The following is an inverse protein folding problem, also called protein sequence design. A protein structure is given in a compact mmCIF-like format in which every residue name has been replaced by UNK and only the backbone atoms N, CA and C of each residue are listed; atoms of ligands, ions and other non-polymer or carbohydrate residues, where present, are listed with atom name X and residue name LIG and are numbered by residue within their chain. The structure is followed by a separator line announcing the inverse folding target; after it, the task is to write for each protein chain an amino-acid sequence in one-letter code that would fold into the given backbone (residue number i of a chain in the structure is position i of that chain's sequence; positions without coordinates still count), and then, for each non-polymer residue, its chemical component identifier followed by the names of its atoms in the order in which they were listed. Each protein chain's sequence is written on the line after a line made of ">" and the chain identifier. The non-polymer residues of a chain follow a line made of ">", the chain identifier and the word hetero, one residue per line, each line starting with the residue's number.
data_IF_850994674958
#
_entry.id   IF_850994674958
#
_cell.length_a   1.000
_cell.length_b   1.000
_cell.length_c   1.000
_cell.angle_alpha   90.00
_cell.angle_beta   90.00
_cell.angle_gamma   90.00
#
_symmetry.space_group_name_H-M   'P 1'
#
loop_
_entity.id
_entity.type
_entity.pdbx_description
1 polymer ?
#
# COMPACT_ATOMS: atom_id res chain seq x y z
N UNK A 1 10.72 -1.92 -14.00
CA UNK A 1 9.63 -1.92 -14.04
C UNK A 1 9.45 -0.73 -12.83
N UNK A 2 8.42 -0.11 -13.31
CA UNK A 2 8.42 0.67 -12.09
C UNK A 2 7.39 0.26 -10.91
N UNK A 3 7.31 0.25 -10.03
CA UNK A 3 6.62 -0.25 -8.37
C UNK A 3 5.73 1.21 -7.83
N UNK A 4 4.60 0.45 -7.90
CA UNK A 4 3.88 1.81 -6.98
C UNK A 4 3.23 0.81 -5.89
N UNK A 5 3.87 1.38 -4.69
CA UNK A 5 3.05 1.03 -3.25
C UNK A 5 1.82 1.41 -2.54
N UNK A 6 1.27 2.18 -3.06
CA UNK A 6 -0.33 2.63 -2.88
C UNK A 6 -1.39 3.01 -4.12
N UNK A 7 -2.37 1.65 -4.62
CA UNK A 7 -3.30 2.49 -5.85
C UNK A 7 -4.88 1.47 -4.93
N UNK A 8 -5.82 2.82 -5.18
CA UNK A 8 -7.27 2.51 -4.56
C UNK A 8 -8.23 2.16 -5.34
N UNK A 9 -7.47 1.43 -6.40
CA UNK A 9 -8.23 0.83 -7.55
C UNK A 9 -9.75 -0.18 -7.14
N UNK A 10 -9.81 -1.14 -6.95
CA UNK A 10 -10.99 -2.09 -5.93
C UNK A 10 -11.93 -0.89 -5.25
N UNK A 11 -11.54 -0.13 -4.25
CA UNK A 11 -12.21 1.23 -4.05
C UNK A 11 -13.41 2.19 -5.06
N UNK A 12 -12.80 2.36 -5.98
CA UNK A 12 -12.87 2.53 -6.95
C UNK A 12 -14.17 2.12 -7.96
N UNK A 13 -13.68 1.36 -8.44
CA UNK A 13 -14.49 0.02 -9.60
C UNK A 13 -15.86 0.03 -8.76
N UNK A 14 -15.62 -0.25 -7.40
CA UNK A 14 -17.17 -0.82 -6.65
C UNK A 14 -17.74 0.25 -5.84
N UNK A 15 -17.07 1.27 -5.66
CA UNK A 15 -17.91 2.60 -5.09
C UNK A 15 -18.49 3.96 -5.83
N UNK A 16 -17.43 3.66 -7.12
CA UNK A 16 -17.61 4.80 -7.83
C UNK A 16 -18.01 4.07 -9.09
N UNK A 17 -18.20 2.61 -9.96
CA UNK A 17 -18.18 2.43 -11.03
C UNK A 17 -16.93 2.56 -11.87
N UNK A 18 -15.77 3.24 -10.97
CA UNK A 18 -14.82 3.36 -12.53
C UNK A 18 -13.93 2.28 -12.24
N UNK A 19 -13.90 1.61 -13.56
CA UNK A 19 -14.10 0.29 -13.84
C UNK A 19 -12.49 0.27 -14.23
N UNK A 20 -11.59 -0.25 -13.87
CA UNK A 20 -9.85 -0.65 -14.29
C UNK A 20 -9.59 -1.45 -15.84
N UNK A 21 -10.65 -2.36 -16.08
CA UNK A 21 -9.88 -2.81 -17.31
C UNK A 21 -10.75 -1.90 -18.59
N UNK A 22 -11.11 -0.43 -18.65
CA UNK A 22 -11.74 0.05 -19.05
C UNK A 22 -10.64 1.29 -19.55
N UNK A 23 -10.42 2.54 -19.83
CA UNK A 23 -9.85 3.91 -20.18
C UNK A 23 -10.33 4.50 -18.58
N UNK A 24 -9.70 5.58 -18.00
CA UNK A 24 -9.67 6.01 -17.27
C UNK A 24 -10.54 7.16 -16.68
N UNK A 25 -12.10 7.14 -16.06
CA UNK A 25 -13.05 8.15 -16.12
C UNK A 25 -12.13 9.57 -16.33
N UNK A 26 -13.61 9.97 -16.31
CA UNK A 26 -12.90 11.57 -16.77
C UNK A 26 -12.02 12.16 -15.46
N UNK A 27 -11.20 12.85 -15.37
CA UNK A 27 -10.14 13.45 -14.58
C UNK A 27 -9.63 12.35 -13.89
N UNK A 28 -9.67 11.30 -13.53
CA UNK A 28 -8.83 9.93 -13.38
C UNK A 28 -7.53 9.35 -14.04
N UNK A 29 -6.38 9.00 -13.71
CA UNK A 29 -5.43 8.47 -15.32
C UNK A 29 -5.00 7.28 -14.70
N UNK A 30 -5.94 6.20 -13.59
CA UNK A 30 -5.65 4.71 -13.36
C UNK A 30 -6.76 4.24 -14.49
N UNK A 31 -5.83 3.14 -15.03
CA UNK A 31 -6.74 2.01 -15.37
C UNK A 31 -5.38 0.72 -15.63
N UNK A 32 -5.63 -0.32 -16.19
CA UNK A 32 -5.10 -1.65 -16.67
C UNK A 32 -3.66 -0.90 -17.68
N UNK A 33 -4.54 -0.64 -18.96
CA UNK A 33 -4.01 0.02 -19.94
C UNK A 33 -3.35 1.18 -19.45
N UNK A 34 -3.03 2.19 -19.04
CA UNK A 34 -2.40 3.18 -18.82
C UNK A 34 -0.92 3.06 -17.78
N UNK A 35 -1.14 2.15 -16.70
CA UNK A 35 -0.21 1.66 -16.04
C UNK A 35 0.59 0.92 -16.53
N UNK A 36 0.28 0.15 -17.55
CA UNK A 36 0.91 -0.72 -18.09
C UNK A 36 1.94 0.08 -19.39
N UNK A 37 1.10 1.05 -19.90
CA UNK A 37 1.84 2.05 -20.44
C UNK A 37 3.07 3.02 -20.28
N UNK A 38 2.88 3.24 -19.17
CA UNK A 38 3.66 4.27 -18.42
C UNK A 38 4.77 2.96 -17.60
N UNK A 39 4.48 1.47 -18.12
CA UNK A 39 5.76 0.99 -17.47
C UNK A 39 5.77 0.16 -16.14
N UNK A 40 4.03 0.61 -15.28
CA UNK A 40 4.39 0.19 -13.72
C UNK A 40 4.10 -1.77 -14.29
N UNK A 41 4.60 -1.94 -13.65
CA UNK A 41 4.71 -4.02 -13.26
C UNK A 41 3.96 -4.34 -12.19
N UNK A 42 4.35 -3.62 -10.88
CA UNK A 42 4.35 -3.85 -10.14
C UNK A 42 2.79 -3.03 -9.44
N UNK A 43 2.10 -3.41 -8.46
CA UNK A 43 0.76 -2.31 -7.73
C UNK A 43 0.91 -2.98 -6.36
N UNK A 44 0.91 -1.86 -5.05
CA UNK A 44 -0.04 -2.69 -4.03
C UNK A 44 -1.30 -1.92 -3.97
N UNK A 45 -2.13 -3.36 -4.36
CA UNK A 45 -3.80 -2.83 -4.81
C UNK A 45 -4.79 -3.26 -3.38
N UNK A 46 -5.28 -2.13 -2.98
CA UNK A 46 -5.41 -1.87 -1.75
C UNK A 46 -6.70 -2.48 -1.50
N UNK A 47 -7.14 -2.58 -0.47
CA UNK A 47 -8.47 -3.25 0.23
C UNK A 47 -9.07 -1.87 1.09
N UNK A 48 -9.15 -0.90 0.48
CA UNK A 48 -9.90 0.53 1.27
C UNK A 48 -11.55 0.25 1.72
N UNK A 49 -12.26 0.61 2.42
CA UNK A 49 -13.80 0.63 3.19
C UNK A 49 -13.85 1.90 4.13
N UNK A 50 -14.46 2.97 3.31
CA UNK A 50 -14.62 4.09 4.21
C UNK A 50 -16.01 3.84 5.36
N UNK A 51 -15.69 4.22 6.52
CA UNK A 51 -16.14 4.40 7.37
C UNK A 51 -17.46 5.18 7.13
N UNK A 52 -18.81 5.20 7.61
CA UNK A 52 -19.74 6.11 7.77
C UNK A 52 -19.84 7.09 7.94
N UNK A 53 -18.47 7.67 9.19
CA UNK A 53 -18.07 8.86 9.48
C UNK A 53 -17.09 9.20 8.54
N UNK A 54 -16.55 8.92 7.00
CA UNK A 54 -15.89 9.56 6.41
C UNK A 54 -17.10 9.80 4.93
N UNK A 55 -17.96 9.32 4.97
CA UNK A 55 -19.17 9.50 4.00
C UNK A 55 -18.68 11.48 3.42
N UNK A 56 -19.07 11.86 4.09
CA UNK A 56 -18.84 13.75 3.46
C UNK A 56 -17.46 13.52 3.17
N UNK A 57 -16.75 13.19 4.14
CA UNK A 57 -14.97 13.86 2.98
C UNK A 57 -14.47 12.82 2.19
N UNK A 58 -15.16 11.57 1.76
CA UNK A 58 -14.86 10.57 0.88
C UNK A 58 -15.69 10.77 0.27
N UNK A 59 -16.83 11.67 -0.10
CA UNK A 59 -17.72 11.87 -1.11
C UNK A 59 -18.42 10.26 -1.42
N UNK A 60 -18.55 9.72 -0.82
CA UNK A 60 -19.38 8.45 -0.96
C UNK A 60 -20.51 7.93 -0.31
N UNK A 61 -21.52 7.33 -1.17
CA UNK A 61 -22.73 6.72 -0.24
C UNK A 61 -22.02 5.13 0.57
N UNK A 62 -20.90 4.74 -0.35
CA UNK A 62 -20.51 3.31 -0.04
C UNK A 62 -19.68 2.99 0.73
N UNK A 63 -20.47 3.30 2.24
CA UNK A 63 -19.90 3.08 3.45
C UNK A 63 -20.25 1.94 4.23
N UNK A 64 -19.66 1.31 5.06
CA UNK A 64 -19.97 0.60 6.10
C UNK A 64 -19.87 1.15 8.02
N UNK A 65 -21.10 0.54 8.33
CA UNK A 65 -20.96 0.58 9.75
C UNK A 65 -20.78 -0.27 11.09
N UNK A 66 -20.93 -1.10 10.24
CA UNK A 66 -20.08 -2.61 10.95
C UNK A 66 -18.77 -3.40 10.33
N UNK A 67 -17.59 -4.08 11.17
CA UNK A 67 -17.26 -4.74 10.79
C UNK A 67 -17.42 -5.74 10.09
N UNK A 68 -18.78 -6.11 9.76
CA UNK A 68 -19.09 -7.49 9.17
C UNK A 68 -19.48 -6.21 7.72
N UNK A 69 -20.00 -5.46 7.71
CA UNK A 69 -20.03 -4.96 6.32
C UNK A 69 -18.59 -4.22 5.79
N UNK A 70 -17.73 -3.94 6.59
CA UNK A 70 -16.29 -3.73 6.34
C UNK A 70 -15.74 -4.84 5.71
N UNK A 71 -16.34 -6.16 6.19
CA UNK A 71 -15.51 -7.31 5.59
C UNK A 71 -16.02 -7.96 3.90
N UNK A 72 -17.41 -7.57 4.18
CA UNK A 72 -18.04 -8.14 2.77
C UNK A 72 -17.53 -6.87 1.56
N UNK A 73 -17.17 -5.65 2.07
CA UNK A 73 -16.94 -4.46 0.89
C UNK A 73 -15.67 -4.66 0.81
N UNK A 74 -14.54 -5.41 1.39
CA UNK A 74 -13.57 -5.65 1.37
C UNK A 74 -13.03 -6.78 0.58
N UNK A 75 -14.06 -7.92 0.72
CA UNK A 75 -13.90 -9.31 0.25
C UNK A 75 -14.50 -8.99 -1.35
N UNK A 76 -15.22 -7.85 -1.53
CA UNK A 76 -15.76 -7.94 -2.98
C UNK A 76 -14.76 -7.15 -3.61
N UNK A 77 -13.41 -6.23 -3.25
CA UNK A 77 -12.83 -5.83 -4.10
C UNK A 77 -11.09 -6.65 -3.96
N UNK A 78 -11.17 -8.14 -3.17
CA UNK A 78 -10.72 -9.19 -3.40
C UNK A 78 -10.99 -9.63 -4.83
N UNK A 79 -12.34 -9.73 -5.10
CA UNK A 79 -13.23 -10.28 -6.14
C UNK A 79 -13.10 -9.53 -7.72
N UNK A 80 -12.81 -8.48 -7.30
CA UNK A 80 -12.97 -7.73 -8.12
C UNK A 80 -11.16 -7.72 -8.99
N UNK A 81 -10.11 -7.66 -8.33
CA UNK A 81 -8.98 -8.04 -8.47
C UNK A 81 -8.92 -9.31 -9.21
N UNK A 82 -9.52 -10.47 -8.63
CA UNK A 82 -9.03 -11.56 -9.12
C UNK A 82 -10.16 -11.34 -10.24
N UNK A 83 -11.36 -11.25 -10.72
CA UNK A 83 -12.14 -10.73 -12.28
C UNK A 83 -11.33 -10.00 -13.12
N UNK A 84 -10.97 -8.87 -12.47
CA UNK A 84 -10.04 -8.53 -13.94
C UNK A 84 -8.27 -8.93 -14.20
N UNK A 85 -8.53 -10.16 -13.74
CA UNK A 85 -7.02 -10.66 -14.30
C UNK A 85 -6.31 -10.29 -13.75
N UNK A 86 -5.46 -9.44 -12.88
CA UNK A 86 -4.17 -9.63 -12.35
C UNK A 86 -4.10 -10.80 -11.28
N UNK A 87 -2.29 -10.57 -11.49
CA UNK A 87 -1.33 -11.73 -11.13
C UNK A 87 -1.45 -11.68 -10.09
N UNK A 88 -2.38 -11.89 -8.72
CA UNK A 88 -1.96 -11.83 -7.24
C UNK A 88 -0.89 -12.62 -6.57
N UNK A 89 0.24 -11.88 -6.48
CA UNK A 89 1.55 -12.12 -5.68
C UNK A 89 1.59 -12.32 -4.13
N UNK A 90 1.53 -13.52 -3.52
CA UNK A 90 1.12 -14.36 -2.48
C UNK A 90 2.65 -14.73 -1.89
N UNK A 91 3.22 -15.43 -2.25
CA UNK A 91 4.88 -15.66 -1.86
C UNK A 91 6.01 -15.58 -2.69
N UNK A 92 7.13 -15.83 -1.80
CA UNK A 92 8.01 -15.56 -2.18
C UNK A 92 8.76 -16.24 -3.67
N UNK A 93 7.83 -17.48 -3.86
CA UNK A 93 7.82 -18.34 -4.93
C UNK A 93 7.14 -17.24 -5.94
N UNK A 94 5.67 -16.99 -6.06
CA UNK A 94 5.02 -16.71 -6.77
C UNK A 94 5.87 -15.30 -7.29
N UNK A 95 6.67 -14.52 -6.22
CA UNK A 95 7.33 -13.35 -6.41
C UNK A 95 8.27 -13.22 -7.26
N UNK A 96 9.23 -14.05 -7.01
CA UNK A 96 10.31 -14.38 -7.75
C UNK A 96 10.08 -15.16 -9.26
N UNK A 97 9.02 -15.94 -9.41
CA UNK A 97 9.16 -16.28 -10.84
C UNK A 97 7.97 -15.15 -11.65
N UNK A 98 7.17 -14.14 -10.98
CA UNK A 98 7.24 -12.91 -11.64
C UNK A 98 7.87 -11.77 -11.93
N UNK A 99 8.86 -11.39 -10.64
CA UNK A 99 10.42 -10.93 -11.11
C UNK A 99 11.06 -10.96 -11.90
N UNK A 100 11.67 -12.45 -12.48
CA UNK A 100 12.47 -13.28 -13.45
C UNK A 100 11.62 -13.24 -14.65
N UNK A 101 10.72 -13.44 -14.31
CA UNK A 101 9.42 -13.30 -15.68
C UNK A 101 8.84 -12.21 -16.52
N UNK A 102 9.37 -10.96 -15.58
CA UNK A 102 8.67 -9.42 -15.98
C UNK A 102 8.81 -9.16 -17.36
N UNK A 103 8.22 -8.96 -18.13
CA UNK A 103 7.88 -7.89 -19.32
C UNK A 103 7.17 -6.83 -19.62
N UNK A 104 7.65 -5.33 -20.19
CA UNK A 104 6.76 -4.85 -20.65
C UNK A 104 5.70 -5.07 -21.16
N UNK A 105 3.94 -4.63 -20.37
CA UNK A 105 2.60 -5.10 -20.81
C UNK A 105 2.26 -6.26 -19.42
N UNK A 106 3.01 -6.79 -18.71
CA UNK A 106 2.75 -7.39 -17.46
C UNK A 106 2.26 -6.62 -16.16
N UNK A 107 1.54 -6.83 -15.53
CA UNK A 107 1.40 -6.03 -14.58
C UNK A 107 0.57 -7.27 -13.36
N UNK A 108 1.37 -7.33 -12.32
CA UNK A 108 0.79 -7.94 -10.81
C UNK A 108 0.64 -7.17 -10.12
N UNK A 109 0.09 -7.50 -8.71
CA UNK A 109 -0.44 -6.93 -7.64
C UNK A 109 -0.17 -7.47 -6.57
N UNK A 110 0.33 -6.97 -5.42
CA UNK A 110 0.76 -7.44 -3.70
C UNK A 110 -0.87 -7.04 -3.33
N UNK A 111 -1.74 -7.46 -2.26
CA UNK A 111 -3.07 -7.23 -2.07
C UNK A 111 -2.27 -6.55 -0.41
N UNK A 112 -2.57 -5.27 -0.27
CA UNK A 112 -2.69 -4.19 0.94
C UNK A 112 -4.25 -3.80 1.53
N UNK A 113 -4.16 -4.16 3.07
CA UNK A 113 -5.79 -3.63 3.65
C UNK A 113 -5.06 -2.39 4.33
N UNK A 114 -6.00 -1.59 3.37
CA UNK A 114 -5.67 0.32 4.27
C UNK A 114 -7.02 0.29 5.14
N UNK A 115 -6.75 0.18 6.53
CA UNK A 115 -7.53 0.29 7.59
C UNK A 115 -7.82 -1.38 7.96
N UNK A 116 -7.99 -1.74 8.96
CA UNK A 116 -7.89 -2.97 9.56
C UNK A 116 -9.46 -3.77 9.92
N UNK A 117 -10.72 -2.58 9.60
CA UNK A 117 -11.26 -2.91 9.87
C UNK A 117 -12.15 -3.87 9.35
N UNK A 118 -12.08 -4.45 7.78
CA UNK A 118 -12.53 -6.03 7.44
C UNK A 118 -12.38 -6.70 8.53
N UNK A 119 -10.91 -7.19 9.07
CA UNK A 119 -10.91 -8.24 9.83
C UNK A 119 -11.71 -7.69 10.67
N UNK A 120 -12.62 -8.85 11.18
CA UNK A 120 -13.93 -9.05 12.28
C UNK A 120 -13.11 -9.14 13.80
N UNK A 121 -12.25 -10.18 13.20
CA UNK A 121 -11.46 -10.88 14.73
C UNK A 121 -10.15 -11.66 14.30
N UNK A 122 -9.09 -11.04 14.74
CA UNK A 122 -7.40 -11.72 14.81
C UNK A 122 -7.90 -13.21 14.07
N UNK A 123 -8.54 -13.85 14.33
CA UNK A 123 -8.49 -15.37 14.29
C UNK A 123 -9.18 -15.37 12.70
N UNK A 124 -9.56 -14.58 11.85
CA UNK A 124 -9.93 -14.71 10.50
C UNK A 124 -8.70 -13.82 9.84
N UNK A 125 -7.39 -13.68 10.24
CA UNK A 125 -6.05 -13.56 9.82
C UNK A 125 -5.57 -14.73 8.72
N UNK A 126 -5.97 -15.65 9.26
CA UNK A 126 -5.31 -16.85 8.09
C UNK A 126 -6.48 -17.04 6.58
N UNK A 127 -8.20 -16.91 6.94
CA UNK A 127 -8.87 -16.83 6.28
C UNK A 127 -8.37 -15.50 4.61
N UNK A 128 -8.03 -14.33 5.04
CA UNK A 128 -7.29 -13.18 4.67
C UNK A 128 -6.06 -13.35 3.94
N UNK A 129 -5.08 -13.82 4.70
CA UNK A 129 -4.02 -14.36 4.00
C UNK A 129 -4.35 -15.48 2.65
N UNK A 130 -5.09 -16.40 3.35
CA UNK A 130 -5.74 -17.16 2.09
C UNK A 130 -6.35 -16.73 1.12
N UNK A 131 -7.13 -15.62 0.67
CA UNK A 131 -7.62 -14.85 0.24
C UNK A 131 -6.39 -14.07 -0.64
N UNK A 132 -4.98 -13.88 -0.31
CA UNK A 132 -3.94 -13.27 -0.56
C UNK A 132 -3.67 -11.98 -0.23
N UNK A 133 -4.27 -11.50 0.95
CA UNK A 133 -3.68 -9.88 1.86
C UNK A 133 -2.28 -10.46 2.07
N UNK A 134 -1.48 -9.63 1.64
CA UNK A 134 -0.12 -9.65 2.13
C UNK A 134 0.52 -8.48 3.14
N UNK A 135 -0.40 -7.21 2.82
CA UNK A 135 0.10 -5.93 3.67
C UNK A 135 -1.10 -5.82 4.28
N UNK A 136 -0.99 -5.34 5.65
CA UNK A 136 -1.95 -4.73 6.48
C UNK A 136 -1.64 -3.01 7.27
N UNK A 137 -2.62 -1.80 6.92
CA UNK A 137 -2.26 -0.77 7.73
C UNK A 137 -3.46 -1.20 8.82
N UNK A 138 -3.35 -1.42 10.01
CA UNK A 138 -4.31 -1.44 11.09
C UNK A 138 -4.98 -0.11 11.27
N UNK A 139 -4.77 1.61 10.61
CA UNK A 139 -5.00 2.57 10.57
C UNK A 139 -5.26 3.11 9.01
N UNK A 140 -6.08 4.08 8.74
CA UNK A 140 -6.80 5.14 8.12
C UNK A 140 -7.05 6.58 9.30
N UNK A 141 -8.64 6.72 9.15
CA UNK A 141 -8.78 7.45 10.63
C UNK A 141 -8.38 6.17 11.87
N UNK A 142 -9.18 6.41 12.69
CA UNK A 142 -9.31 5.79 13.65
C UNK A 142 -10.09 4.29 13.87
N UNK A 143 -9.40 3.34 13.41
CA UNK A 143 -9.80 1.93 13.38
C UNK A 143 -10.47 0.99 14.67
N UNK A 144 -10.90 0.10 14.60
CA UNK A 144 -10.86 -0.57 16.09
C UNK A 144 -9.77 -0.89 16.67
N UNK A 145 -8.66 -0.98 15.87
CA UNK A 145 -7.49 -1.64 15.61
C UNK A 145 -6.41 -0.53 16.32
N UNK A 146 -6.29 0.77 15.92
CA UNK A 146 -5.39 1.55 16.04
C UNK A 146 -5.64 3.18 16.21
N UNK A 147 -5.32 3.59 16.81
CA UNK A 147 -5.67 5.84 16.23
C UNK A 147 -4.63 5.54 15.11
N UNK A 148 -5.51 6.69 14.76
CA UNK A 148 -4.84 7.33 12.99
C UNK A 148 -5.07 8.87 12.74
N UNK A 149 -5.04 8.87 11.54
CA UNK A 149 -4.92 10.53 10.92
C UNK A 149 -6.33 10.93 11.40
N UNK A 150 -6.15 11.97 11.71
CA UNK A 150 -6.92 12.90 11.97
C UNK A 150 -8.04 12.77 13.63
N UNK A 151 -7.41 11.74 14.45
CA UNK A 151 -7.80 10.81 15.14
C UNK A 151 -6.91 9.90 16.11
N UNK A 152 -6.14 10.88 16.78
CA UNK A 152 -5.11 9.90 17.44
C UNK A 152 -5.35 9.12 18.75
N UNK A 153 -4.00 8.33 18.68
CA UNK A 153 -4.38 6.92 19.66
C UNK A 153 -3.46 6.11 19.76
N UNK A 154 -3.10 5.34 20.86
CA UNK A 154 -1.99 4.19 20.35
C UNK A 154 -2.99 2.92 19.64
N UNK A 155 -2.67 1.53 19.88
CA UNK A 155 -2.85 0.59 19.60
C UNK A 155 -3.96 0.07 20.82
N UNK A 156 -4.92 -0.39 20.15
CA UNK A 156 -6.30 -1.25 20.88
C UNK A 156 -5.63 -2.31 21.05
N UNK A 157 -6.06 -2.88 22.79
CA UNK A 157 -5.79 -4.43 22.77
C UNK A 157 -6.08 -5.28 21.82
N UNK A 158 -7.52 -5.38 20.66
CA UNK A 158 -7.61 -5.99 19.81
C UNK A 158 -6.38 -5.31 18.47
N UNK A 159 -5.42 -4.08 18.75
CA UNK A 159 -4.59 -3.60 18.02
C UNK A 159 -3.78 -4.78 18.24
N UNK A 160 -3.45 -4.56 19.35
CA UNK A 160 -2.15 -5.91 19.63
C UNK A 160 -2.07 -7.10 19.03
N UNK A 161 -3.52 -7.74 19.43
CA UNK A 161 -3.53 -8.94 18.91
C UNK A 161 -3.71 -9.53 17.78
N UNK A 162 -3.87 -8.45 16.86
CA UNK A 162 -3.54 -8.45 15.40
C UNK A 162 -2.77 -8.50 15.14
N UNK A 163 -1.65 -7.18 15.34
CA UNK A 163 -0.07 -7.13 15.42
C UNK A 163 0.49 -8.67 15.72
N UNK A 164 0.00 -9.41 16.55
CA UNK A 164 1.07 -10.52 16.83
C UNK A 164 0.21 -11.61 16.10
N UNK A 165 -0.73 -11.96 16.03
CA UNK A 165 -1.40 -12.71 14.51
C UNK A 165 -0.56 -12.77 13.19
N UNK A 166 -0.42 -11.02 12.48
CA UNK A 166 0.30 -10.33 11.86
C UNK A 166 1.62 -11.36 11.42
N UNK A 167 2.66 -11.17 12.99
CA UNK A 167 3.28 -11.90 12.69
C UNK A 167 4.06 -13.42 12.84
N UNK A 168 3.20 -13.87 13.65
CA UNK A 168 2.56 -15.23 13.05
C UNK A 168 2.36 -15.78 11.54
N UNK A 169 1.57 -15.17 10.56
CA UNK A 169 1.38 -15.32 8.97
C UNK A 169 2.71 -14.54 8.88
N UNK A 170 3.40 -13.90 8.86
CA UNK A 170 4.65 -13.04 7.86
C UNK A 170 3.86 -12.18 7.06
N UNK A 171 2.79 -11.62 7.63
CA UNK A 171 2.21 -10.49 7.06
C UNK A 171 2.77 -8.86 7.25
N UNK A 172 2.85 -8.34 6.31
CA UNK A 172 3.73 -7.10 6.63
C UNK A 172 3.03 -5.98 6.86
N UNK A 173 3.76 -4.97 7.60
CA UNK A 173 3.02 -3.90 8.53
C UNK A 173 3.15 -2.35 8.02
N UNK A 174 2.05 -1.88 7.56
CA UNK A 174 2.25 -0.55 6.77
C UNK A 174 2.29 0.51 7.65
N UNK A 175 2.60 1.17 8.07
CA UNK A 175 2.89 2.32 9.08
C UNK A 175 1.93 3.14 8.18
N UNK A 176 1.78 3.54 7.43
CA UNK A 176 0.89 4.49 6.76
C UNK A 176 -0.49 5.07 7.41
N UNK A 177 -1.24 6.36 7.56
CA UNK A 177 -2.15 6.47 8.70
C UNK A 177 -1.99 6.33 10.18
N UNK A 178 -1.13 5.79 10.30
CA UNK A 178 -0.96 5.02 12.00
C UNK A 178 -0.52 6.65 13.08
N UNK A 179 -1.42 6.83 13.86
CA UNK A 179 -0.87 8.18 15.02
C UNK A 179 0.38 7.52 15.23
N UNK A 180 1.05 8.56 15.67
CA UNK A 180 2.50 8.30 16.58
C UNK A 180 2.84 7.36 17.40
N UNK A 181 1.78 7.73 18.55
CA UNK A 181 1.16 6.97 19.88
C UNK A 181 1.15 5.75 19.13
N UNK A 182 0.14 4.94 18.22
CA UNK A 182 0.35 4.01 17.46
C UNK A 182 1.57 3.40 16.90
N UNK A 183 2.22 4.01 16.56
CA UNK A 183 3.82 3.75 15.51
C UNK A 183 4.39 3.58 16.81
N UNK A 184 4.78 4.26 18.05
CA UNK A 184 5.47 4.24 18.72
C UNK A 184 5.00 2.55 19.98
N UNK A 185 3.80 1.99 19.72
CA UNK A 185 3.67 0.89 20.03
C UNK A 185 3.73 -0.39 19.20
N UNK A 186 3.53 0.28 18.57
CA UNK A 186 4.26 -1.07 16.89
C UNK A 186 5.34 -1.08 17.34
N UNK A 187 6.51 -0.10 17.23
CA UNK A 187 7.62 -0.24 17.46
C UNK A 187 8.38 -1.19 18.63
N UNK A 188 7.47 -0.78 19.59
CA UNK A 188 7.75 -1.35 21.05
C UNK A 188 7.79 -3.32 20.75
N UNK A 189 6.58 -3.83 19.78
CA UNK A 189 6.12 -4.50 20.19
C UNK A 189 6.68 -5.61 19.00
N UNK A 190 6.74 -4.98 17.42
CA UNK A 190 6.43 -5.65 16.31
C UNK A 190 8.20 -6.13 16.14
N UNK A 191 8.48 -6.93 15.70
CA UNK A 191 9.51 -7.58 15.33
C UNK A 191 9.76 -7.90 13.50
N UNK A 192 8.79 -7.96 12.83
CA UNK A 192 8.40 -7.92 11.30
C UNK A 192 9.01 -7.28 10.29
N UNK A 193 8.59 -7.73 8.63
CA UNK A 193 8.48 -6.65 8.37
C UNK A 193 7.88 -5.11 8.55
N UNK A 194 8.11 -4.30 7.94
CA UNK A 194 7.88 -2.77 8.07
C UNK A 194 7.99 -2.24 6.92
N UNK A 195 7.14 -1.23 6.41
CA UNK A 195 6.84 -0.27 5.56
C UNK A 195 5.84 1.05 6.05
N UNK A 196 5.97 2.02 5.34
CA UNK A 196 4.79 2.49 4.79
C UNK A 196 4.53 3.10 3.50
N UNK A 197 3.55 2.73 3.35
CA UNK A 197 3.16 2.53 1.45
C UNK A 197 3.29 3.62 0.74
N UNK A 198 2.45 4.65 1.34
CA UNK A 198 2.29 6.26 1.05
C UNK A 198 2.11 7.27 1.98
N UNK A 199 3.45 8.01 2.44
CA UNK A 199 3.39 9.10 3.47
C UNK A 199 4.82 10.42 3.38
N UNK A 200 4.50 11.23 3.09
CA UNK A 200 5.52 12.46 2.75
C UNK A 200 6.11 12.59 4.13
N UNK A 201 7.14 14.01 4.24
CA UNK A 201 8.14 14.37 4.76
C UNK A 201 7.48 15.09 5.57
N UNK A 202 6.80 15.26 7.42
CA UNK A 202 7.03 16.36 8.14
C UNK A 202 6.88 17.38 8.24
N UNK A 203 8.48 16.94 7.96
CA UNK A 203 9.59 18.59 8.26
C UNK A 203 9.04 19.37 6.82
N UNK A 204 8.98 18.73 5.79
CA UNK A 204 8.36 20.23 4.45
C UNK A 204 6.74 19.99 4.62
N UNK A 205 5.70 19.35 4.92
CA UNK A 205 5.05 19.63 5.30
C UNK A 205 4.17 19.39 5.94
N UNK A 206 3.98 19.68 7.23
CA UNK A 206 3.38 19.35 9.23
C UNK A 206 1.82 18.72 8.81
N UNK A 207 2.11 18.14 9.42
CA UNK A 207 0.70 17.12 9.59
C UNK A 207 0.84 16.25 10.31
N UNK A 208 -0.32 15.60 11.02
CA UNK A 208 -0.60 14.03 11.96
C UNK A 208 -0.17 13.06 10.66
N UNK A 209 -0.59 13.42 9.13
CA UNK A 209 -0.74 11.93 8.52
C UNK A 209 0.47 11.97 7.71
N UNK A 210 1.92 13.25 8.09
CA UNK A 210 2.81 13.25 7.83
C UNK A 210 4.27 12.38 8.57
N UNK A 211 5.17 11.60 8.12
CA UNK A 211 6.12 10.94 9.27
C UNK A 211 6.96 11.88 9.56
N UNK A 212 7.67 11.45 10.45
CA UNK A 212 9.03 12.28 11.38
C UNK A 212 10.14 11.92 10.69
N UNK A 213 11.40 12.42 10.81
CA UNK A 213 12.65 12.06 10.21
C UNK A 213 12.96 10.69 10.96
N UNK A 214 12.66 10.47 12.36
CA UNK A 214 13.16 9.48 13.23
C UNK A 214 12.25 8.18 13.02
N UNK A 215 10.94 8.40 12.70
CA UNK A 215 10.23 7.41 12.30
C UNK A 215 10.61 6.80 10.45
N UNK A 216 11.09 7.69 9.86
CA UNK A 216 11.83 7.54 8.42
C UNK A 216 12.79 6.08 8.62
N UNK A 217 13.75 6.82 9.46
CA UNK A 217 15.16 6.15 10.11
C UNK A 217 15.14 4.57 10.70
N UNK A 218 14.07 5.09 11.74
CA UNK A 218 13.59 3.73 12.24
C UNK A 218 12.71 2.20 11.42
N UNK A 219 11.99 3.21 10.39
CA UNK A 219 11.77 2.42 8.75
C UNK A 219 12.54 1.69 8.37
N UNK A 220 13.67 2.70 7.80
CA UNK A 220 14.97 2.41 7.05
C UNK A 220 16.03 1.38 8.16
N UNK A 221 16.29 1.52 9.35
CA UNK A 221 16.77 0.72 10.14
C UNK A 221 16.57 -0.70 10.37
N UNK A 222 14.75 -1.00 9.98
CA UNK A 222 14.75 -2.42 10.16
C UNK A 222 14.29 -2.75 9.02
N UNK A 223 15.21 -2.17 8.12
CA UNK A 223 15.29 -2.71 6.28
C UNK A 223 13.51 -2.21 5.51
N UNK A 224 12.42 -1.41 6.29
CA UNK A 224 11.70 -1.44 5.19
C UNK A 224 11.85 -0.15 4.49
N UNK A 225 10.61 0.17 3.71
CA UNK A 225 10.60 1.37 2.91
C UNK A 225 9.57 1.97 2.65
N UNK A 226 9.82 3.37 2.34
CA UNK A 226 8.79 4.44 2.55
C UNK A 226 8.12 5.23 1.02
N UNK A 227 7.19 4.90 0.92
CA UNK A 227 6.35 5.40 -0.59
C UNK A 227 6.35 6.89 -0.30
N UNK A 228 6.47 8.03 -0.89
CA UNK A 228 5.93 9.19 -1.46
C UNK A 228 4.94 9.38 -2.06
N UNK A 229 3.32 9.68 -1.53
CA UNK A 229 1.98 9.81 -1.70
C UNK A 229 2.26 11.26 -2.77
N UNK A 230 1.51 10.82 -3.80
CA UNK A 230 0.75 11.89 -4.96
C UNK A 230 -0.01 13.20 -4.33
N UNK A 231 -0.59 12.97 -3.06
CA UNK A 231 -1.71 13.59 -2.86
C UNK A 231 -1.13 15.33 -2.44
N UNK A 232 -1.57 16.33 -3.28
CA UNK A 232 -1.43 17.55 -3.22
C UNK A 232 -0.94 18.15 -2.42
N UNK A 233 -2.18 18.24 -0.87
CA UNK A 233 -1.61 18.83 0.07
C UNK A 233 -1.15 17.71 1.40
N UNK A 234 -0.55 16.12 0.68
CA UNK A 234 0.73 16.07 1.21
C UNK A 234 1.92 16.20 0.43
N UNK A 235 1.98 16.91 -0.32
CA UNK A 235 3.12 17.31 -1.19
C UNK A 235 3.99 18.60 -0.90
N UNK A 236 2.31 19.50 -0.73
CA UNK A 236 3.00 20.80 -0.30
C UNK A 236 1.57 21.28 0.64
N UNK A 237 1.95 22.48 1.18
CA UNK A 237 1.02 23.66 2.22
C UNK A 237 -0.29 24.72 1.17
N UNK A 238 0.42 25.07 0.42
CA UNK A 238 -0.48 25.85 -1.03
C UNK A 238 0.01 25.38 -2.44
N UNK A 239 -0.95 26.02 -2.95
CA UNK A 239 -0.74 25.62 -4.52
C UNK A 239 -0.55 24.16 -5.01
N UNK A 240 -0.70 24.17 -6.37
CA UNK A 240 -0.39 23.39 -7.41
C UNK A 240 0.63 22.14 -7.44
N UNK A 241 0.52 21.19 -6.65
CA UNK A 241 1.73 19.85 -6.79
C UNK A 241 2.35 20.13 -8.07
N UNK A 242 3.62 19.68 -7.92
CA UNK A 242 4.46 19.39 -9.00
C UNK A 242 5.52 18.13 -9.03
N UNK A 243 5.98 17.46 -9.91
CA UNK A 243 6.96 16.49 -10.01
C UNK A 243 8.09 16.29 -9.22
N UNK A 244 8.38 18.01 -9.17
CA UNK A 244 9.63 18.47 -8.33
C UNK A 244 8.87 18.34 -6.73
N UNK A 245 8.21 18.72 -6.34
CA UNK A 245 7.34 18.49 -4.79
C UNK A 245 8.02 16.99 -4.44
N UNK A 246 7.84 16.16 -5.11
CA UNK A 246 7.95 14.87 -5.04
C UNK A 246 8.79 14.75 -5.24
N UNK A 247 10.03 14.59 -5.96
CA UNK A 247 11.45 14.53 -5.54
C UNK A 247 12.21 15.46 -4.45
N UNK A 248 11.20 16.21 -4.05
CA UNK A 248 11.93 16.79 -2.79
C UNK A 248 11.49 16.32 -1.47
N UNK A 249 10.44 15.28 -1.53
CA UNK A 249 9.90 14.91 -0.57
C UNK A 249 10.86 12.83 -0.93
N UNK A 250 10.93 12.56 -1.86
CA UNK A 250 12.00 11.18 -2.13
C UNK A 250 13.22 11.37 -1.17
N UNK A 251 13.90 13.03 -1.84
CA UNK A 251 15.46 13.21 -1.67
C UNK A 251 15.01 12.96 0.42
N UNK A 252 14.23 14.34 0.93
CA UNK A 252 14.26 14.28 2.26
C UNK A 252 14.13 12.91 2.74
N UNK A 253 13.42 12.33 2.42
CA UNK A 253 13.15 10.96 3.35
C UNK A 253 14.24 9.89 3.09
N UNK A 254 15.07 10.20 1.68
CA UNK A 254 16.13 9.83 1.58
C UNK A 254 17.36 9.79 2.83
N UNK A 255 17.32 11.15 2.88
CA UNK A 255 18.24 11.70 3.71
C UNK A 255 17.56 11.39 5.50
N UNK A 256 16.96 11.03 5.85
CA UNK A 256 16.04 10.84 6.76
C UNK A 256 16.81 9.71 7.30
N UNK A 257 16.32 8.29 6.14
CA UNK A 257 16.61 7.19 6.11
C UNK A 257 17.93 6.61 5.83
N UNK A 258 19.28 7.62 5.78
CA UNK A 258 20.00 7.20 5.23
C UNK A 258 20.83 6.78 4.44
N UNK A 259 20.09 6.60 3.41
CA UNK A 259 20.12 6.62 1.83
C UNK A 259 19.02 6.49 1.02
N UNK A 260 18.73 6.38 -0.43
CA UNK A 260 18.16 5.75 -1.46
C UNK A 260 17.69 4.35 -1.37
N UNK A 261 18.02 3.98 -0.96
CA UNK A 261 17.84 2.12 -0.83
C UNK A 261 16.41 1.88 0.12
N UNK A 262 15.94 2.59 0.77
CA UNK A 262 14.75 2.65 1.58
C UNK A 262 13.32 3.72 1.24
N UNK A 263 13.72 4.49 0.31
CA UNK A 263 12.85 5.44 -0.23
C UNK A 263 12.03 4.95 -1.82
N UNK A 264 10.85 5.16 -2.47
CA UNK A 264 10.24 4.21 -3.28
C UNK A 264 8.87 5.30 -3.41
N UNK A 265 8.09 4.61 -4.42
CA UNK A 265 6.40 5.59 -4.53
C UNK A 265 5.79 4.69 -4.48
N UNK A 266 4.84 5.34 -3.85
CA UNK A 266 3.40 5.00 -3.40
C UNK A 266 2.28 5.73 -3.90
N UNK A 267 1.89 6.17 -4.94
CA UNK A 267 0.95 7.23 -5.85
C UNK A 267 -0.06 7.82 -4.94
N UNK A 268 -0.39 6.85 -4.15
CA UNK A 268 -2.06 6.69 -3.38
C UNK A 268 -3.26 7.46 -4.54
N UNK A 269 -2.31 7.56 -5.94
CA UNK A 269 -3.63 7.52 -6.84
C UNK A 269 -5.19 6.42 -7.33
N UNK A 270 -6.22 7.53 -7.35
CA UNK A 270 -7.01 6.51 -6.96
C UNK A 270 -8.17 6.96 -5.51
N UNK A 271 -6.96 7.53 -4.76
CA UNK A 271 -7.15 7.46 -3.32
C UNK A 271 -8.13 8.73 -2.36
N UNK A 272 -9.17 8.90 -3.44
CA UNK A 272 -10.46 9.97 -3.02
C UNK A 272 -10.09 10.97 -3.62
N UNK A 273 -9.37 11.49 -4.76
CA UNK A 273 -8.93 12.74 -5.40
C UNK A 273 -8.56 12.30 -6.62
N UNK A 274 -8.66 13.68 -7.46
CA UNK A 274 -8.63 13.34 -8.95
C UNK A 274 -7.22 13.95 -9.85
N UNK A 275 -7.05 13.87 -10.72
CA UNK A 275 -5.94 14.24 -11.52
C UNK A 275 -5.42 15.97 -10.97
N UNK A 276 -6.40 16.70 -10.85
CA UNK A 276 -6.83 18.01 -10.45
C UNK A 276 -5.64 18.13 -8.68
N UNK A 277 -5.75 17.54 -8.05
CA UNK A 277 -5.40 17.20 -6.70
C UNK A 277 -3.68 16.56 -6.95
N UNK A 278 -3.05 16.51 -7.57
CA UNK A 278 -1.91 15.37 -7.98
C UNK A 278 -0.77 16.00 -8.89
N UNK A 279 0.51 15.74 -8.83
CA UNK A 279 1.46 16.54 -9.29
C UNK A 279 1.14 15.56 -11.10
N UNK A 280 0.74 15.13 -11.55
CA UNK A 280 0.20 14.28 -12.86
C UNK A 280 -0.91 14.58 -13.27
N UNK A 281 -1.15 14.53 -14.49
CA UNK A 281 -2.34 14.66 -15.06
C UNK A 281 -2.66 13.04 -15.95
N UNK A 282 -1.42 12.32 -15.99
CA UNK A 282 -1.48 11.64 -16.96
C UNK A 282 -0.33 10.37 -16.12
N UNK A 283 -0.32 9.17 -16.23
CA UNK A 283 0.66 8.07 -16.02
C UNK A 283 2.30 8.15 -16.81
N UNK A 284 1.91 8.98 -17.85
CA UNK A 284 2.88 9.00 -18.94
C UNK A 284 4.11 9.51 -17.97
N UNK A 285 3.89 10.64 -17.31
CA UNK A 285 4.22 11.61 -16.64
C UNK A 285 5.82 11.36 -15.88
N UNK A 286 5.58 9.85 -14.99
CA UNK A 286 6.39 8.66 -14.56
C UNK A 286 7.40 8.53 -14.69
N UNK A 287 7.49 8.97 -16.55
CA UNK A 287 8.52 8.58 -17.60
C UNK A 287 9.45 9.99 -16.67
N UNK A 288 8.94 11.18 -16.60
CA UNK A 288 9.83 12.05 -16.47
C UNK A 288 10.72 11.66 -15.16
N UNK A 289 10.25 11.34 -13.85
CA UNK A 289 10.63 11.12 -12.45
C UNK A 289 12.10 10.87 -12.85
N UNK A 290 12.68 9.62 -13.31
CA UNK A 290 14.08 9.51 -13.29
C UNK A 290 14.85 10.73 -13.99
N UNK A 291 14.51 11.87 -15.10
CA UNK A 291 15.75 12.42 -14.94
C UNK A 291 15.53 13.66 -14.43
N UNK A 292 14.05 14.13 -13.57
CA UNK A 292 14.44 14.92 -12.24
C UNK A 292 15.24 14.18 -10.94
N UNK A 293 15.20 12.83 -10.84
CA UNK A 293 15.86 12.33 -9.73
C UNK A 293 17.64 12.34 -9.92
N UNK A 294 18.01 11.87 -11.50
CA UNK A 294 19.43 11.98 -11.83
C UNK A 294 20.42 13.32 -11.15
N UNK A 295 19.28 14.20 -10.84
CA UNK A 295 20.23 14.87 -10.57
C UNK A 295 20.67 15.07 -8.68
N UNK A 296 19.72 14.17 -8.31
CA UNK A 296 20.30 14.56 -6.65
C UNK A 296 21.34 12.75 -6.44
N UNK A 297 20.86 11.74 -7.49
CA UNK A 297 20.97 10.40 -7.39
C UNK A 297 21.33 9.86 -8.62
N UNK A 298 22.52 8.69 -8.13
CA UNK A 298 23.20 7.99 -9.43
C UNK A 298 22.15 7.08 -10.10
N UNK A 299 22.50 6.16 -11.19
CA UNK A 299 21.30 5.68 -12.21
C UNK A 299 20.78 4.40 -11.16
N UNK A 300 21.64 3.98 -10.35
CA UNK A 300 21.14 2.47 -9.33
C UNK A 300 20.07 3.10 -8.71
N UNK A 301 20.72 3.90 -8.01
CA UNK A 301 19.55 4.81 -7.15
C UNK A 301 18.34 4.73 -7.36
N UNK A 302 18.30 6.02 -8.65
CA UNK A 302 16.98 6.24 -9.45
C UNK A 302 16.20 4.71 -9.69
N UNK A 303 16.81 3.58 -10.21
CA UNK A 303 16.21 2.70 -10.51
C UNK A 303 15.72 1.86 -9.31
N UNK A 304 16.38 1.92 -7.96
CA UNK A 304 15.56 1.62 -6.62
C UNK A 304 14.52 2.15 -6.35
N UNK A 305 14.43 3.61 -6.48
CA UNK A 305 13.43 4.53 -6.15
C UNK A 305 12.21 3.84 -7.13
N UNK A 306 12.48 3.75 -8.21
CA UNK A 306 11.24 3.85 -8.85
C UNK A 306 10.68 2.33 -9.16
N UNK A 307 11.64 1.36 -8.68
CA UNK A 307 10.72 0.10 -8.16
C UNK A 307 11.95 -1.13 -7.38
N UNK A 308 13.34 -0.87 -7.59
CA UNK A 308 13.98 -2.38 -7.13
C UNK A 308 13.93 -2.27 -5.28
N UNK A 309 13.71 -1.24 -4.58
CA UNK A 309 13.76 -1.07 -3.60
C UNK A 309 12.45 -1.90 -2.95
N UNK A 310 11.40 -1.67 -3.70
CA UNK A 310 10.00 -2.51 -3.50
C UNK A 310 10.40 -3.56 -3.37
N UNK A 311 10.74 -3.93 -4.45
CA UNK A 311 10.91 -5.35 -5.01
C UNK A 311 11.79 -6.35 -3.86
N UNK A 312 13.42 -5.71 -3.80
CA UNK A 312 14.07 -6.31 -2.44
C UNK A 312 13.54 -6.49 -1.62
N UNK A 313 12.89 -5.54 -1.33
CA UNK A 313 11.89 -5.75 0.08
C UNK A 313 10.84 -6.58 0.28
N UNK A 314 9.75 -6.99 -1.09
CA UNK A 314 8.90 -7.91 -1.06
C UNK A 314 9.81 -8.69 -1.33
N UNK A 315 11.03 -9.24 -1.85
CA UNK A 315 11.58 -10.67 -1.68
C UNK A 315 11.74 -11.01 -0.28
N UNK A 316 12.44 -10.35 0.36
CA UNK A 316 12.69 -10.55 1.81
C UNK A 316 11.44 -10.44 2.94
N UNK A 317 10.77 -9.97 2.55
CA UNK A 317 9.37 -9.64 3.55
C UNK A 317 8.11 -10.81 3.23
N UNK A 318 7.75 -11.25 1.62
CA UNK A 318 6.79 -12.19 2.01
C UNK A 318 7.24 -13.39 2.58
N UNK A 319 5.98 -14.21 2.53
CA UNK A 319 6.23 -15.33 3.31
C UNK A 319 6.98 -16.69 2.59
N UNK A 320 7.65 -17.71 3.19
CA UNK A 320 7.87 -18.59 1.62
C UNK A 320 6.61 -19.42 1.53
N UNK A 321 7.22 -20.29 0.44
CA UNK A 321 5.51 -20.61 -0.26
C UNK A 321 5.32 -21.61 0.36
N UNK A 322 4.21 -22.01 0.64
CA UNK A 322 3.63 -22.69 1.44
C UNK A 322 3.19 -24.06 0.46
N UNK A 323 4.16 -25.51 0.27
CA UNK A 323 3.41 -26.34 0.48
C UNK A 323 2.51 -27.08 0.53
N UNK A 324 1.59 -27.17 0.31
CA UNK A 324 0.24 -27.28 0.85
C UNK A 324 0.45 -28.95 1.06
N UNK A 325 -0.29 -28.95 2.77
CA UNK A 325 -0.48 -29.83 3.20
C UNK A 325 -1.21 -30.78 2.69
N UNK A 326 -1.04 -31.84 1.66
CA UNK A 326 -1.80 -32.60 0.59
C UNK A 326 -3.15 -32.83 1.49
N UNK A 327 -3.97 -32.96 0.99
CA UNK A 327 -5.68 -32.89 1.34
C UNK A 327 -5.24 -35.07 1.60
N UNK A 328 -5.60 -35.24 3.00
CA UNK A 328 -4.77 -36.31 3.41
C UNK A 328 -6.38 -37.72 2.62
N UNK A 329 -5.31 -38.50 2.09
CA UNK A 329 -6.44 -39.49 1.43
C UNK A 329 -6.99 -39.86 2.06
N UNK A 330 -8.49 -40.14 1.93
CA UNK A 330 -9.99 -40.97 2.65
C UNK A 330 -8.89 -42.18 3.03
N UNK A 331 -9.06 -43.08 4.38
CA UNK A 331 -8.48 -44.25 4.40
C UNK A 331 -9.55 -44.77 3.61
N UNK A 332 -8.90 -46.08 2.72
CA UNK A 332 -9.27 -47.13 2.18
C UNK A 332 -9.73 -47.89 2.68
N UNK A 333 -11.34 -47.68 2.56
CA UNK A 333 -12.10 -49.12 3.70
C UNK A 333 -11.37 -50.14 2.59
N UNK A 334 -10.74 -50.91 3.12
CA UNK A 334 -10.55 -53.15 2.94
C UNK A 334 -11.60 -53.14 3.79
N UNK A 335 -12.40 -54.17 3.03
CA UNK A 335 -13.83 -55.01 3.31
C UNK A 335 -14.53 -55.27 2.08
#
# INVERSE_FOLDING_TARGET
>A
MIVDAHLDIGWNAIAHGRGFLAPPAPGYVVSRQSLVAAGVGLVFATLYTAPARARRSMRTRFVYESAHEAHLMATAQVNYYRACGLDLIRDQTEFAAYARGWRKGRLAAVLLMEGADPIETPAQLGAWTDRGVRIIGPAWGRTRYSGGTGAPGGLTELGRRLLKAMRRKRVILDLSHMAEQAVADAFAMWRGPIMASHSNARALVPGDRQLTDETVAEIARRGGVVGVSFYEHHLRARGRSTLDDVVEHLVHHARAAGGPEHVGIGTDLDGGFDARHAPIDSLAKLKELPARLRLQFNRSQVEGIMGTNWLSFLERSLPPHRVGRSAAKPPGGDS
#
